data_IF_261638396789
#
_entry.id   IF_261638396789
#
_cell.length_a   1.000
_cell.length_b   1.000
_cell.length_c   1.000
_cell.angle_alpha   90.00
_cell.angle_beta   90.00
_cell.angle_gamma   90.00
#
_symmetry.space_group_name_H-M   'P 1'
#
loop_
_entity.id
_entity.type
_entity.pdbx_description
1 polymer ?
#
# COMPACT_ATOMS: atom_id res chain seq x y z
N UNK A 1 -8.57 -39.20 -4.02
CA UNK A 1 -8.81 -38.19 -3.26
C UNK A 1 -7.78 -38.54 -1.80
N UNK A 2 -7.98 -40.05 -1.03
CA UNK A 2 -7.70 -40.36 0.04
C UNK A 2 -6.03 -40.04 0.07
N UNK A 3 -5.72 -40.43 -0.84
CA UNK A 3 -3.96 -40.65 -0.94
C UNK A 3 -3.66 -39.35 -0.77
N UNK A 4 -3.62 -38.52 -1.46
CA UNK A 4 -3.54 -36.90 -0.99
C UNK A 4 -3.72 -36.27 0.21
N UNK A 5 -4.70 -36.52 1.13
CA UNK A 5 -4.53 -36.00 2.11
C UNK A 5 -3.54 -36.64 3.27
N UNK A 6 -3.49 -38.25 3.29
CA UNK A 6 -2.90 -38.77 3.81
C UNK A 6 -1.22 -38.38 3.32
N UNK A 7 -0.97 -38.20 2.05
CA UNK A 7 0.55 -37.65 2.31
C UNK A 7 0.48 -36.36 2.44
N UNK A 8 -0.26 -35.30 2.12
CA UNK A 8 -0.29 -34.01 2.92
C UNK A 8 -0.17 -33.98 4.87
N UNK A 9 -0.77 -34.89 5.57
CA UNK A 9 -0.09 -35.18 7.04
C UNK A 9 0.63 -35.87 7.19
N UNK A 10 1.53 -36.48 6.19
CA UNK A 10 3.02 -37.25 6.78
C UNK A 10 3.74 -35.90 6.72
N UNK A 11 3.77 -35.35 5.30
CA UNK A 11 4.58 -34.37 5.27
C UNK A 11 4.36 -32.67 6.07
N UNK A 12 3.28 -32.86 6.69
CA UNK A 12 2.64 -31.78 7.59
C UNK A 12 3.42 -31.86 8.96
N UNK A 13 3.65 -33.50 9.29
CA UNK A 13 4.37 -33.75 10.62
C UNK A 13 6.07 -33.80 10.37
N UNK A 14 6.37 -33.72 9.38
CA UNK A 14 7.80 -33.29 8.77
C UNK A 14 8.36 -31.83 9.36
N UNK A 15 7.64 -30.98 8.84
CA UNK A 15 7.94 -29.84 9.38
C UNK A 15 8.65 -29.31 10.29
N UNK A 16 9.79 -28.76 10.38
CA UNK A 16 10.59 -27.89 11.98
C UNK A 16 9.91 -26.38 11.41
N UNK A 17 9.74 -26.17 12.95
CA UNK A 17 9.44 -24.55 12.98
C UNK A 17 10.64 -24.04 12.51
N UNK A 18 10.45 -23.01 11.84
CA UNK A 18 11.38 -21.80 11.81
C UNK A 18 11.84 -20.83 12.83
N UNK A 19 13.10 -21.05 13.82
CA UNK A 19 13.54 -20.51 14.79
C UNK A 19 14.40 -19.39 14.19
N UNK A 20 13.60 -18.03 14.72
CA UNK A 20 14.25 -16.64 14.42
C UNK A 20 15.16 -16.26 15.36
N UNK A 21 15.75 -15.87 15.37
CA UNK A 21 16.99 -15.00 16.06
C UNK A 21 16.55 -13.55 15.98
N UNK A 22 15.99 -13.13 16.86
CA UNK A 22 15.91 -11.82 17.48
C UNK A 22 17.44 -11.18 17.87
N UNK A 23 18.42 -10.74 17.31
CA UNK A 23 19.52 -10.09 17.20
C UNK A 23 19.30 -8.85 17.64
N UNK A 24 18.86 -8.29 16.54
CA UNK A 24 18.34 -6.50 16.68
C UNK A 24 17.59 -5.89 17.59
N UNK A 25 17.61 -4.46 18.74
CA UNK A 25 16.87 -3.92 19.21
C UNK A 25 15.75 -3.46 18.55
N UNK A 26 13.98 -4.34 18.82
CA UNK A 26 12.76 -3.66 18.02
C UNK A 26 12.96 -1.92 17.83
N UNK A 27 13.43 -1.38 18.35
CA UNK A 27 13.81 0.09 18.33
C UNK A 27 13.77 0.41 16.94
N UNK A 28 15.06 -0.31 16.59
CA UNK A 28 16.03 0.03 15.57
C UNK A 28 15.72 -0.80 13.85
N UNK A 29 14.66 -1.91 14.02
CA UNK A 29 14.28 -2.76 13.33
C UNK A 29 12.91 -1.36 13.14
N UNK A 30 12.01 -1.10 13.59
CA UNK A 30 10.73 -0.35 13.63
C UNK A 30 10.71 0.76 13.02
N UNK A 31 10.06 0.76 11.77
CA UNK A 31 9.89 1.82 10.92
C UNK A 31 11.03 1.72 9.60
N UNK A 32 12.33 0.77 9.63
CA UNK A 32 12.96 0.72 9.08
C UNK A 32 13.10 1.23 7.77
N UNK A 33 12.03 0.40 6.89
CA UNK A 33 11.62 0.28 5.94
C UNK A 33 10.93 1.01 5.71
N UNK A 34 10.88 2.14 6.31
CA UNK A 34 9.02 3.43 5.87
C UNK A 34 10.12 4.87 5.17
N UNK A 35 9.45 5.54 4.28
CA UNK A 35 9.70 6.64 3.99
C UNK A 35 9.46 7.60 5.12
N UNK A 36 9.44 7.38 6.35
CA UNK A 36 9.15 7.99 7.94
C UNK A 36 9.79 9.79 7.94
N UNK A 37 9.24 10.43 8.63
CA UNK A 37 9.84 12.06 9.09
C UNK A 37 11.15 11.50 9.02
N UNK A 38 11.80 11.12 9.87
CA UNK A 38 13.38 10.93 10.52
C UNK A 38 14.07 10.10 9.18
N UNK A 39 13.82 9.33 7.99
CA UNK A 39 14.20 8.59 7.02
C UNK A 39 14.23 10.24 6.05
N UNK A 40 12.86 10.72 5.90
CA UNK A 40 12.93 12.74 5.00
C UNK A 40 13.83 12.95 5.74
N UNK A 41 14.24 13.06 6.89
CA UNK A 41 15.04 14.60 7.25
C UNK A 41 16.71 14.26 6.98
N UNK A 42 16.78 13.08 6.77
CA UNK A 42 18.34 12.59 6.62
C UNK A 42 18.58 12.80 4.79
N UNK A 43 17.72 12.71 4.16
CA UNK A 43 17.49 12.27 2.42
C UNK A 43 17.17 13.71 2.31
N UNK A 44 16.04 14.54 2.41
CA UNK A 44 15.28 15.51 1.72
C UNK A 44 16.26 16.74 1.92
N UNK A 45 16.51 17.77 0.88
CA UNK A 45 16.77 18.88 1.36
C UNK A 45 15.66 19.43 2.32
N UNK A 46 15.93 20.74 3.22
CA UNK A 46 15.24 21.29 4.12
C UNK A 46 13.68 21.56 3.60
N UNK A 47 13.82 22.52 2.06
CA UNK A 47 13.10 22.95 1.23
C UNK A 47 12.23 21.67 1.11
N UNK A 48 12.83 20.60 0.31
CA UNK A 48 11.34 19.74 -0.21
C UNK A 48 10.78 19.07 1.31
N UNK A 49 11.52 18.81 2.38
CA UNK A 49 10.96 18.56 4.00
C UNK A 49 9.95 19.00 4.26
N UNK A 50 9.78 20.89 4.20
CA UNK A 50 8.88 21.06 4.34
C UNK A 50 7.65 21.33 4.06
N UNK A 51 8.25 21.59 2.27
CA UNK A 51 7.10 20.98 1.25
C UNK A 51 6.24 19.93 0.90
N UNK A 52 7.00 18.58 1.90
CA UNK A 52 5.96 17.25 2.08
C UNK A 52 5.32 17.63 3.09
N UNK A 53 5.66 18.04 4.58
CA UNK A 53 5.22 18.33 6.03
C UNK A 53 4.60 19.01 5.66
N UNK A 54 4.44 20.37 4.82
CA UNK A 54 3.56 21.56 4.81
C UNK A 54 2.22 20.47 3.55
N UNK A 55 2.43 19.71 2.53
CA UNK A 55 1.08 18.72 2.69
C UNK A 55 0.18 18.25 3.08
N UNK A 56 1.10 17.25 4.25
CA UNK A 56 0.58 16.14 4.74
C UNK A 56 0.01 17.47 6.11
N UNK A 57 0.20 18.40 6.37
CA UNK A 57 -1.01 19.16 7.98
C UNK A 57 -1.70 20.11 7.12
N UNK A 58 -1.51 20.70 6.05
CA UNK A 58 -2.62 21.68 5.49
C UNK A 58 -2.94 21.02 4.24
N UNK A 59 -2.55 20.16 3.81
CA UNK A 59 -3.41 19.55 2.47
C UNK A 59 -3.19 20.45 1.51
N UNK A 60 -1.63 20.95 1.44
CA UNK A 60 -1.05 22.13 0.38
C UNK A 60 -0.75 21.25 -0.82
N UNK A 61 -0.76 21.94 -2.51
CA UNK A 61 -0.42 21.15 -3.16
C UNK A 61 1.15 21.38 -3.09
N UNK A 62 1.65 19.96 -3.57
CA UNK A 62 3.50 19.80 -3.86
C UNK A 62 3.52 20.56 -5.31
N UNK A 63 4.43 21.45 -5.12
CA UNK A 63 5.05 21.82 -6.46
C UNK A 63 6.24 20.75 -7.18
N UNK A 64 5.93 21.00 -8.79
CA UNK A 64 6.58 20.11 -9.52
C UNK A 64 8.39 19.98 -9.00
N UNK A 65 8.62 21.10 -8.86
CA UNK A 65 10.17 20.96 -8.41
C UNK A 65 10.75 20.42 -7.05
N UNK A 66 9.68 20.44 -6.08
CA UNK A 66 9.75 19.69 -4.69
C UNK A 66 9.33 18.09 -5.30
N UNK A 67 8.82 17.55 -6.23
CA UNK A 67 8.62 16.76 -6.18
C UNK A 67 9.55 15.80 -7.25
N UNK A 68 10.37 16.71 -8.10
CA UNK A 68 11.56 15.89 -8.43
C UNK A 68 12.73 15.95 -7.48
N UNK A 69 12.50 16.40 -6.31
CA UNK A 69 14.00 16.43 -5.32
C UNK A 69 13.30 15.62 -4.32
N UNK A 70 11.93 14.98 -4.30
CA UNK A 70 11.95 14.09 -3.40
C UNK A 70 11.71 12.56 -4.26
N UNK A 71 11.42 12.65 -5.44
CA UNK A 71 11.22 11.89 -6.45
C UNK A 71 13.11 11.19 -6.14
N UNK A 72 13.88 11.67 -6.18
CA UNK A 72 15.35 11.38 -6.80
C UNK A 72 15.95 11.21 -4.79
N UNK A 73 15.52 11.42 -4.21
CA UNK A 73 15.78 11.31 -2.49
C UNK A 73 15.16 10.45 -2.49
N UNK A 74 13.75 10.00 -2.74
CA UNK A 74 12.85 8.33 -2.36
C UNK A 74 13.81 7.44 -3.04
N UNK A 75 14.12 7.76 -4.56
CA UNK A 75 14.64 6.80 -5.64
C UNK A 75 16.65 6.37 -4.54
N UNK A 76 17.09 7.28 -4.06
CA UNK A 76 18.25 6.99 -3.66
C UNK A 76 18.11 6.47 -2.19
N UNK A 77 17.61 6.67 -1.53
CA UNK A 77 16.73 5.98 -0.23
C UNK A 77 16.42 4.18 -0.63
N UNK A 78 15.78 4.08 -1.86
CA UNK A 78 15.53 2.97 -1.80
C UNK A 78 16.04 2.02 -2.42
N UNK A 79 17.12 2.79 -3.69
CA UNK A 79 18.64 1.92 -3.74
C UNK A 79 19.45 1.23 -3.24
N UNK A 80 19.64 2.33 -2.02
CA UNK A 80 20.80 2.41 -0.39
C UNK A 80 19.99 0.80 -0.03
N UNK A 81 18.70 0.56 0.01
CA UNK A 81 18.09 -0.67 0.81
C UNK A 81 18.04 -1.84 -0.56
N UNK A 82 18.49 -1.74 -1.57
CA UNK A 82 18.81 -2.82 -2.55
C UNK A 82 17.13 -2.89 -3.41
N UNK A 83 16.85 -2.36 -3.58
CA UNK A 83 15.34 -1.94 -4.01
C UNK A 83 15.71 -1.88 -5.63
N UNK A 84 14.95 -3.00 -6.38
CA UNK A 84 14.87 -2.60 -8.01
C UNK A 84 13.75 -1.73 -8.74
N UNK A 85 12.50 -2.00 -8.15
CA UNK A 85 11.36 -1.60 -8.52
C UNK A 85 10.26 -0.53 -7.93
N UNK A 86 9.65 0.16 -8.31
CA UNK A 86 8.20 0.48 -7.75
C UNK A 86 7.35 0.69 -8.08
N UNK A 87 6.24 0.92 -7.23
CA UNK A 87 4.85 1.15 -7.44
C UNK A 87 4.13 1.85 -6.98
N UNK A 88 2.94 2.31 -7.75
CA UNK A 88 2.13 2.94 -6.82
C UNK A 88 1.38 1.75 -6.40
N UNK A 89 1.08 2.20 -4.95
CA UNK A 89 0.16 0.91 -4.08
C UNK A 89 -1.18 1.47 -4.30
N UNK A 90 -2.34 1.11 -4.42
CA UNK A 90 -3.88 1.54 -4.12
C UNK A 90 -4.48 0.59 -4.35
N UNK A 91 -5.74 0.50 -3.60
CA UNK A 91 -6.33 -0.58 -3.26
C UNK A 91 -8.35 0.26 -4.42
N UNK A 92 -8.68 -0.81 -5.43
CA UNK A 92 -9.43 -0.29 -6.48
C UNK A 92 -10.75 -0.90 -5.61
N UNK A 93 -11.79 -0.72 -6.56
CA UNK A 93 -12.79 -0.53 -5.78
C UNK A 93 -13.31 -2.39 -6.28
N UNK A 94 -12.41 -3.23 -6.87
CA UNK A 94 -12.43 -4.53 -7.44
C UNK A 94 -11.91 -5.39 -6.13
N UNK A 95 -11.51 -4.73 -4.84
CA UNK A 95 -11.57 -5.28 -3.40
C UNK A 95 -10.04 -6.48 -3.27
N UNK A 96 -9.33 -6.24 -4.86
CA UNK A 96 -7.63 -6.73 -4.61
C UNK A 96 -6.79 -5.87 -4.31
N UNK A 97 -5.58 -5.49 -3.77
CA UNK A 97 -4.86 -4.78 -3.64
C UNK A 97 -4.21 -4.65 -5.23
N UNK A 98 -4.09 -3.48 -6.12
CA UNK A 98 -3.56 -3.12 -7.47
C UNK A 98 -1.62 -2.77 -7.12
N UNK A 99 -0.79 -3.20 -7.95
CA UNK A 99 0.85 -3.07 -8.20
C UNK A 99 1.05 -3.59 -9.40
N UNK A 100 1.44 -2.29 -9.85
CA UNK A 100 2.18 -2.66 -11.14
C UNK A 100 3.70 -1.99 -11.13
N UNK A 101 4.62 -3.45 -10.63
CA UNK A 101 5.89 -2.80 -10.74
C UNK A 101 6.23 -2.40 -11.97
N UNK A 102 6.79 -1.50 -11.94
CA UNK A 102 7.87 -0.39 -12.70
C UNK A 102 9.46 -0.26 -12.39
N UNK A 103 10.70 -0.79 -13.18
CA UNK A 103 12.07 -0.97 -12.92
C UNK A 103 12.10 0.85 -12.82
N UNK A 104 13.15 0.90 -12.18
CA UNK A 104 13.89 2.03 -11.92
C UNK A 104 15.27 1.70 -12.81
N UNK A 105 14.68 1.36 -13.45
CA UNK A 105 16.04 1.12 -14.61
C UNK A 105 15.50 1.76 -16.25
N UNK A 106 16.39 2.58 -16.87
CA UNK A 106 15.97 3.05 -18.37
C UNK A 106 17.47 2.96 -18.95
N UNK A 107 17.13 2.51 -20.09
CA UNK A 107 18.41 2.66 -21.11
C UNK A 107 18.58 3.99 -21.57
N UNK A 108 19.47 4.56 -21.53
CA UNK A 108 20.26 5.46 -22.18
C UNK A 108 21.07 5.18 -23.90
N UNK A 109 20.57 5.70 -24.75
CA UNK A 109 20.82 5.61 -26.40
C UNK A 109 22.17 5.39 -26.02
N UNK A 110 23.08 4.90 -26.62
CA UNK A 110 24.72 4.37 -26.41
C UNK A 110 25.22 2.83 -25.90
N UNK A 111 24.19 2.14 -25.32
CA UNK A 111 24.12 1.07 -24.83
C UNK A 111 24.71 1.25 -23.00
N UNK A 112 24.60 2.25 -22.31
CA UNK A 112 24.40 2.88 -21.56
C UNK A 112 22.98 2.48 -21.02
N UNK A 113 22.77 2.70 -19.79
CA UNK A 113 21.63 2.47 -18.49
C UNK A 113 21.78 3.03 -17.20
N UNK A 114 20.80 3.70 -16.67
CA UNK A 114 20.46 4.62 -15.46
C UNK A 114 19.63 4.20 -14.93
N UNK A 115 19.31 4.53 -13.26
CA UNK A 115 18.35 4.50 -12.71
C UNK A 115 17.75 5.89 -12.27
N UNK A 116 16.37 5.70 -13.21
CA UNK A 116 15.50 7.03 -12.92
C UNK A 116 14.45 6.97 -12.15
N UNK A 117 13.72 7.83 -11.47
CA UNK A 117 12.96 8.01 -11.11
C UNK A 117 12.34 9.57 -10.84
N UNK A 118 11.22 10.09 -11.67
CA UNK A 118 11.21 11.35 -12.17
C UNK A 118 9.72 12.08 -11.17
N UNK A 119 9.98 12.99 -11.07
CA UNK A 119 8.34 13.83 -9.69
C UNK A 119 7.33 13.59 -10.83
N UNK A 120 7.53 13.85 -11.91
CA UNK A 120 6.38 13.02 -12.52
C UNK A 120 5.37 12.08 -12.36
N UNK A 121 6.62 10.73 -12.36
CA UNK A 121 6.19 9.37 -11.72
C UNK A 121 5.56 9.32 -10.71
N UNK A 122 6.24 10.16 -9.60
CA UNK A 122 6.05 10.43 -8.05
C UNK A 122 4.45 10.80 -8.13
N UNK A 123 3.87 12.45 -8.88
CA UNK A 123 2.88 12.90 -8.42
C UNK A 123 1.74 12.40 -9.54
N UNK A 124 1.42 11.57 -10.52
CA UNK A 124 1.28 11.45 -11.20
C UNK A 124 1.63 10.38 -12.25
N UNK A 125 1.45 9.24 -12.34
CA UNK A 125 1.30 7.79 -13.29
C UNK A 125 -0.34 8.04 -14.06
N UNK A 126 -0.06 7.15 -15.29
CA UNK A 126 -1.27 6.60 -16.02
C UNK A 126 -1.22 5.00 -15.57
N UNK A 127 -1.36 4.89 -14.53
CA UNK A 127 -1.87 3.18 -14.72
C UNK A 127 -2.58 2.69 -16.26
N UNK A 128 -1.85 1.62 -16.94
CA UNK A 128 -2.61 1.06 -18.00
C UNK A 128 -4.14 0.64 -17.24
N UNK A 129 -4.93 1.26 -17.44
CA UNK A 129 -6.60 1.18 -17.03
C UNK A 129 -7.43 0.21 -17.57
N UNK A 130 -6.49 -0.04 -18.85
CA UNK A 130 -7.58 -1.34 -19.84
C UNK A 130 -7.67 -2.52 -19.56
N UNK A 131 -6.99 -2.99 -18.13
CA UNK A 131 -6.92 -3.99 -17.91
C UNK A 131 -8.00 -4.31 -16.11
N UNK A 132 -8.71 -2.99 -15.92
CA UNK A 132 -9.64 -2.77 -14.83
C UNK A 132 -10.99 -3.76 -15.60
N UNK A 133 -12.03 -3.96 -15.14
CA UNK A 133 -13.18 -4.72 -15.27
C UNK A 133 -14.30 -3.32 -15.43
N UNK A 134 -14.07 -2.58 -16.95
CA UNK A 134 -14.98 -1.51 -16.83
C UNK A 134 -16.63 -2.70 -17.44
N UNK A 135 -17.49 -1.95 -16.37
CA UNK A 135 -18.79 -3.06 -16.41
C UNK A 135 -19.63 -3.00 -17.88
N UNK A 136 -19.31 -2.82 -18.55
CA UNK A 136 -19.65 -2.74 -20.52
C UNK A 136 -20.46 -1.63 -20.65
N UNK A 137 -20.17 -0.70 -20.31
CA UNK A 137 -20.92 0.62 -20.72
C UNK A 137 -19.92 1.80 -21.46
N UNK A 138 -18.21 1.78 -21.39
CA UNK A 138 -17.87 2.85 -21.66
C UNK A 138 -16.72 2.47 -22.79
N UNK A 139 -16.71 3.83 -23.57
CA UNK A 139 -15.79 3.99 -24.45
C UNK A 139 -14.34 4.06 -24.14
N UNK A 140 -13.59 2.85 -25.13
CA UNK A 140 -11.84 2.42 -24.64
C UNK A 140 -11.12 4.29 -24.36
N UNK A 141 -11.78 5.07 -25.11
CA UNK A 141 -11.01 6.41 -24.85
C UNK A 141 -10.97 6.89 -23.08
N UNK A 142 -12.46 6.53 -22.52
CA UNK A 142 -12.74 6.94 -21.76
C UNK A 142 -12.44 6.63 -20.32
N UNK A 143 -11.74 4.90 -20.50
CA UNK A 143 -11.48 4.28 -19.35
C UNK A 143 -9.89 4.35 -18.93
N UNK A 144 -9.95 5.60 -19.30
CA UNK A 144 -8.45 6.14 -18.51
C UNK A 144 -8.47 6.69 -16.82
N UNK A 145 -7.67 6.13 -15.58
CA UNK A 145 -7.91 6.29 -14.56
C UNK A 145 -6.53 7.04 -14.31
N UNK A 146 -6.02 8.02 -13.39
CA UNK A 146 -4.99 8.67 -12.80
C UNK A 146 -4.39 7.98 -11.80
N UNK A 147 -3.67 7.77 -11.32
CA UNK A 147 -2.73 7.40 -9.54
C UNK A 147 -1.95 8.88 -9.48
N UNK A 148 -2.41 9.31 -8.35
CA UNK A 148 -1.61 10.30 -7.50
C UNK A 148 -1.30 10.17 -6.15
N UNK A 149 0.07 10.31 -5.76
CA UNK A 149 0.46 9.95 -4.79
C UNK A 149 -0.22 10.97 -3.67
N UNK A 150 -0.09 10.21 -2.21
CA UNK A 150 -0.89 10.47 -1.35
C UNK A 150 -0.03 10.62 0.09
N UNK A 151 0.75 11.58 -0.03
CA UNK A 151 2.36 12.07 1.26
C UNK A 151 1.28 11.67 2.54
N UNK A 152 0.18 11.36 2.92
CA UNK A 152 -0.10 11.39 4.27
C UNK A 152 -0.10 10.20 4.52
N UNK A 153 0.26 8.49 3.62
CA UNK A 153 0.48 7.53 3.95
C UNK A 153 1.80 7.67 3.35
N UNK A 154 3.15 7.09 4.40
CA UNK A 154 4.64 7.39 4.12
C UNK A 154 4.71 6.20 2.94
N UNK A 155 4.98 6.12 1.98
CA UNK A 155 6.34 5.35 1.06
C UNK A 155 6.73 4.48 2.10
N UNK A 156 6.53 3.05 1.44
CA UNK A 156 8.10 1.74 2.28
C UNK A 156 8.36 1.02 1.52
N UNK A 157 9.34 -0.08 1.53
CA UNK A 157 9.73 -0.74 1.03
C UNK A 157 8.97 -2.62 1.40
N UNK A 158 8.80 -3.03 0.51
CA UNK A 158 8.25 -4.63 0.68
C UNK A 158 8.91 -5.58 -0.13
N UNK A 159 9.45 -5.79 0.28
CA UNK A 159 10.43 -7.02 -0.56
C UNK A 159 11.75 -6.42 -1.02
N UNK A 160 11.41 -6.49 -2.24
CA UNK A 160 12.57 -5.62 -3.60
C UNK A 160 11.47 -4.45 -4.25
N UNK A 161 10.92 -3.67 -3.89
CA UNK A 161 10.03 -2.52 -4.30
C UNK A 161 9.76 -1.83 -3.65
N UNK A 162 9.29 -0.45 -3.79
CA UNK A 162 9.09 0.80 -3.33
C UNK A 162 8.08 0.82 -3.80
N UNK A 163 6.98 1.23 -2.41
CA UNK A 163 5.36 1.14 -3.07
C UNK A 163 5.16 2.65 -2.37
N UNK A 164 4.75 3.02 -2.93
CA UNK A 164 4.16 4.54 -2.99
C UNK A 164 2.87 4.36 -2.86
N UNK A 165 1.95 5.34 -1.64
CA UNK A 165 0.72 4.53 -1.12
C UNK A 165 -0.10 5.97 -2.31
N UNK A 166 -1.05 5.65 -3.17
CA UNK A 166 -1.69 6.67 -4.24
C UNK A 166 -3.37 6.07 -3.96
N UNK A 167 -3.62 7.31 -4.45
CA UNK A 167 -4.93 7.11 -4.64
C UNK A 167 -5.34 7.37 -6.22
N UNK A 168 -6.69 6.60 -7.12
CA UNK A 168 -7.04 6.06 -7.95
C UNK A 168 -8.20 7.17 -8.61
N UNK A 169 -8.14 7.72 -9.62
CA UNK A 169 -9.64 8.45 -10.07
C UNK A 169 -9.40 8.22 -11.93
N UNK A 170 -10.81 8.50 -11.83
CA UNK A 170 -11.10 7.99 -13.38
C UNK A 170 -11.07 9.62 -14.08
N UNK A 171 -10.59 9.66 -15.40
CA UNK A 171 -10.24 10.74 -16.45
C UNK A 171 -11.92 11.80 -15.91
N UNK A 172 -12.80 11.53 -15.74
CA UNK A 172 -13.98 12.56 -15.34
C UNK A 172 -13.67 12.81 -13.56
N UNK A 173 -13.07 12.58 -12.92
CA UNK A 173 -12.88 12.86 -11.71
C UNK A 173 -13.47 11.97 -10.49
N UNK A 174 -14.05 10.34 -10.95
CA UNK A 174 -14.84 9.72 -10.26
C UNK A 174 -13.37 9.05 -9.13
N UNK A 175 -13.93 8.79 -8.35
CA UNK A 175 -13.11 7.88 -7.02
C UNK A 175 -12.93 6.24 -7.62
N UNK A 176 -12.44 5.60 -8.28
CA UNK A 176 -12.00 4.16 -8.73
C UNK A 176 -11.27 3.22 -7.12
N UNK A 177 -11.19 3.81 -6.21
CA UNK A 177 -10.26 3.54 -5.08
C UNK A 177 -10.89 3.61 -3.97
N UNK A 178 -11.00 2.85 -2.68
CA UNK A 178 -11.48 3.07 -1.36
C UNK A 178 -10.62 4.34 -0.50
N UNK A 179 -9.59 4.51 -1.20
CA UNK A 179 -9.09 5.45 -0.14
C UNK A 179 -9.63 7.17 -0.44
N UNK A 180 -9.82 7.46 -1.67
CA UNK A 180 -10.13 8.43 -1.90
C UNK A 180 -11.60 8.86 -1.29
N UNK A 181 -12.37 8.08 -1.25
CA UNK A 181 -13.66 8.32 -0.41
C UNK A 181 -13.53 8.33 1.24
N UNK A 182 -12.44 7.09 1.57
CA UNK A 182 -12.45 7.40 3.25
C UNK A 182 -11.84 8.82 3.69
N UNK A 183 -10.76 9.40 2.28
CA UNK A 183 -10.21 10.55 2.95
C UNK A 183 -11.19 11.70 2.97
N UNK A 184 -11.94 11.38 1.82
CA UNK A 184 -13.08 12.93 1.88
C UNK A 184 -14.19 12.56 3.11
N UNK A 185 -14.37 11.69 3.84
CA UNK A 185 -15.54 11.11 4.78
C UNK A 185 -14.37 11.55 6.17
N UNK A 186 -13.05 11.25 6.12
CA UNK A 186 -12.65 11.66 7.09
C UNK A 186 -12.37 13.16 7.26
N UNK A 187 -12.40 14.25 6.35
CA UNK A 187 -12.34 15.83 6.45
C UNK A 187 -13.56 15.78 6.72
N UNK A 188 -14.79 15.18 6.31
CA UNK A 188 -16.38 15.80 6.80
C UNK A 188 -16.19 15.48 8.17
N UNK A 189 -15.98 14.59 8.87
CA UNK A 189 -15.89 14.36 10.24
C UNK A 189 -14.98 15.52 10.81
N UNK A 190 -14.05 15.81 10.66
CA UNK A 190 -12.87 16.69 10.88
C UNK A 190 -13.58 17.75 11.12
N UNK A 191 -14.23 18.58 10.14
CA UNK A 191 -14.43 19.88 10.03
C UNK A 191 -16.06 19.80 10.89
N UNK A 192 -16.81 18.71 10.75
CA UNK A 192 -18.10 19.15 11.71
C UNK A 192 -17.81 18.62 13.11
N UNK A 193 -17.01 17.31 13.59
CA UNK A 193 -16.58 17.82 15.04
C UNK A 193 -15.91 19.07 15.43
N UNK A 194 -14.48 19.75 14.75
CA UNK A 194 -13.97 20.80 14.97
C UNK A 194 -14.92 22.14 15.10
N UNK A 195 -16.13 21.71 14.20
CA UNK A 195 -16.79 23.01 14.21
C UNK A 195 -17.41 22.88 16.21
N UNK A 196 -17.73 21.71 16.42
CA UNK A 196 -18.55 21.51 17.61
C UNK A 196 -17.61 21.37 18.68
N UNK A 197 -16.40 20.93 18.81
CA UNK A 197 -15.31 21.88 19.79
C UNK A 197 -14.68 22.88 20.16
N UNK A 198 -15.17 23.54 18.93
CA UNK A 198 -14.86 25.21 19.38
C UNK A 198 -16.05 26.02 19.87
N UNK A 199 -17.15 25.55 20.42
CA UNK A 199 -18.18 25.62 21.43
C UNK A 199 -17.48 25.27 22.91
N UNK A 200 -16.29 24.74 23.00
CA UNK A 200 -15.58 24.27 24.62
C UNK A 200 -14.72 24.96 24.22
N UNK A 201 -13.74 24.86 23.66
CA UNK A 201 -12.16 25.46 23.20
C UNK A 201 -12.05 25.76 21.91
N UNK A 202 -11.57 27.19 21.77
CA UNK A 202 -11.23 28.06 20.38
C UNK A 202 -10.52 27.59 20.12
N UNK A 203 -9.77 27.17 20.57
CA UNK A 203 -7.97 26.96 20.12
C UNK A 203 -7.51 25.72 19.34
N UNK A 204 -9.15 24.70 18.96
CA UNK A 204 -8.80 23.38 18.53
C UNK A 204 -9.15 24.26 17.27
N UNK A 205 -7.87 22.90 16.21
CA UNK A 205 -7.91 23.72 15.07
C UNK A 205 -7.99 22.06 14.16
N UNK A 206 -7.99 21.07 14.55
CA UNK A 206 -8.27 19.67 13.99
C UNK A 206 -8.95 18.94 14.36
N UNK A 207 -9.66 17.46 14.39
CA UNK A 207 -9.93 16.69 15.34
C UNK A 207 -9.78 15.43 14.30
N UNK A 208 -8.89 14.38 15.05
CA UNK A 208 -8.43 12.98 13.90
C UNK A 208 -8.85 11.94 14.44
N UNK A 209 -9.17 11.17 13.98
CA UNK A 209 -10.15 9.87 14.11
C UNK A 209 -8.91 8.89 14.43
N UNK A 210 -8.74 7.82 15.18
CA UNK A 210 -7.78 6.71 15.16
C UNK A 210 -8.38 5.69 15.02
N UNK A 211 -7.96 4.78 14.18
CA UNK A 211 -8.39 3.44 14.25
C UNK A 211 -7.59 1.97 14.26
N UNK A 212 -8.03 1.52 15.72
CA UNK A 212 -7.53 0.11 15.96
C UNK A 212 -8.74 -0.78 15.46
N UNK A 213 -8.10 -1.65 14.63
CA UNK A 213 -8.43 -2.69 13.57
C UNK A 213 -7.66 -4.25 13.93
N UNK A 214 -8.45 -4.89 14.80
CA UNK A 214 -8.51 -6.55 15.20
C UNK A 214 -8.48 -7.57 14.11
N UNK A 215 -7.31 -7.78 13.83
CA UNK A 215 -7.68 -9.04 12.46
C UNK A 215 -7.13 -10.26 13.05
N UNK A 216 -8.83 -11.31 12.75
CA UNK A 216 -8.89 -12.56 12.94
C UNK A 216 -8.69 -13.30 11.69
N UNK A 217 -7.95 -14.32 11.80
CA UNK A 217 -6.98 -15.52 10.46
C UNK A 217 -7.21 -16.79 11.03
N UNK A 218 -7.27 -17.82 10.03
CA UNK A 218 -6.95 -19.06 10.27
C UNK A 218 -5.95 -19.48 9.58
N UNK A 219 -4.85 -20.42 10.20
CA UNK A 219 -3.66 -20.88 10.08
C UNK A 219 -3.76 -22.42 9.49
N UNK A 220 -4.06 -22.67 7.94
CA UNK A 220 -4.18 -24.21 8.04
C UNK A 220 -2.72 -24.63 7.42
N UNK A 221 -1.74 -26.08 7.72
CA UNK A 221 -1.17 -25.91 6.62
C UNK A 221 -0.51 -26.03 4.94
N UNK A 222 0.20 -25.87 4.45
CA UNK A 222 -0.01 -25.25 3.21
C UNK A 222 -0.50 -26.59 2.38
N UNK A 223 -0.15 -27.98 2.61
CA UNK A 223 -0.13 -29.01 1.73
C UNK A 223 -1.35 -29.68 2.28
N UNK A 224 -2.12 -29.56 3.83
CA UNK A 224 -3.59 -29.58 3.83
C UNK A 224 -4.70 -28.85 2.90
N UNK A 225 -4.28 -27.81 3.19
CA UNK A 225 -4.62 -26.80 2.30
C UNK A 225 -5.01 -26.80 0.42
N UNK A 226 -4.13 -26.94 0.23
CA UNK A 226 -4.10 -27.92 -1.39
C UNK A 226 -4.34 -29.46 -1.72
N UNK A 227 -4.79 -30.26 -0.64
CA UNK A 227 -5.27 -31.28 -0.75
C UNK A 227 -7.24 -31.24 -0.26
N UNK A 228 -7.16 -29.82 -0.29
CA UNK A 228 -8.98 -29.65 0.12
C UNK A 228 -9.13 -28.56 -1.25
N UNK A 229 -9.52 -28.93 -2.95
CA UNK A 229 -9.21 -27.99 -3.23
C UNK A 229 -10.81 -26.67 -3.86
N UNK A 230 -11.48 -27.52 -2.59
CA UNK A 230 -12.50 -26.38 -2.41
C UNK A 230 -12.41 -24.81 -1.41
N UNK A 231 -11.18 -25.36 -0.59
CA UNK A 231 -10.87 -24.27 0.38
C UNK A 231 -9.58 -23.25 -0.68
N UNK A 232 -9.14 -23.83 -1.51
CA UNK A 232 -8.22 -23.00 -2.28
C UNK A 232 -9.02 -22.22 -3.77
N UNK A 233 -10.31 -22.66 -4.19
CA UNK A 233 -10.81 -21.84 -4.69
C UNK A 233 -12.03 -20.82 -4.13
N UNK A 234 -12.77 -21.22 -2.94
CA UNK A 234 -13.29 -20.28 -2.34
C UNK A 234 -13.24 -19.18 -0.71
N UNK A 235 -11.74 -20.02 -0.55
CA UNK A 235 -11.67 -19.31 1.01
C UNK A 235 -12.01 -20.19 2.14
N UNK A 236 -13.07 -21.14 1.71
CA UNK A 236 -13.68 -21.60 2.76
C UNK A 236 -14.32 -23.11 2.78
N UNK A 237 -14.19 -23.98 3.84
CA UNK A 237 -14.93 -25.16 3.38
C UNK A 237 -16.50 -24.96 3.24
N UNK A 238 -17.18 -25.34 2.02
CA UNK A 238 -18.74 -25.44 2.02
C UNK A 238 -19.28 -26.89 2.60
N UNK A 239 -18.55 -28.11 2.68
CA UNK A 239 -18.51 -29.36 3.19
C UNK A 239 -17.73 -29.76 4.16
N UNK A 240 -18.76 -30.20 5.61
CA UNK A 240 -17.70 -31.21 6.27
C UNK A 240 -18.87 -31.52 7.64
N UNK A 241 -18.61 -32.37 8.30
CA UNK A 241 -19.75 -32.98 9.41
C UNK A 241 -18.63 -31.97 10.70
N UNK A 242 -19.58 -30.84 11.07
CA UNK A 242 -19.17 -30.23 12.38
C UNK A 242 -18.71 -30.99 13.35
N UNK A 243 -17.55 -30.82 14.23
CA UNK A 243 -17.77 -31.61 15.52
C UNK A 243 -17.94 -30.93 16.06
N UNK A 244 -18.98 -31.99 16.84
CA UNK A 244 -20.17 -31.83 17.98
C UNK A 244 -19.34 -30.11 19.27
N UNK A 245 -20.00 -28.89 19.15
CA UNK A 245 -18.99 -28.05 20.01
C UNK A 245 -18.99 -28.59 21.17
N UNK A 246 -17.35 -28.75 21.66
CA UNK A 246 -17.19 -29.30 22.77
C UNK A 246 -17.20 -27.70 23.47
N UNK A 247 -18.20 -27.44 24.56
CA UNK A 247 -18.15 -26.19 25.46
C UNK A 247 -16.93 -26.19 25.89
N UNK A 248 -16.09 -25.03 25.92
CA UNK A 248 -15.01 -24.99 27.14
C UNK A 248 -13.83 -25.11 26.60
#
# INVERSE_FOLDING_TARGET
MSTLRFHAVKESLAYKPVYIEEKERRSDLFGKNVFNENTMRQYLTKDAFNGVMNAISHGKKIDRSIADQVSSSMKDWALSKGVTHYTHWFQPLTGATAEKHDAFFETIGGGMAIEKFGGDQLVQQEPDASSFPNGGIRNTFEARGYTAWDPTSPAFIYQTTLCIPTIFVAYTGEALDFKTPLLRALNAVDTAATAVCRYFDKNVKKVTSSLGWEQEYFLIDKMLAASVQILHLLGALCLGIRQQKGNS
#
